data_IF_340977371507
#
_entry.id   IF_340977371507
#
_cell.length_a   1.000
_cell.length_b   1.000
_cell.length_c   1.000
_cell.angle_alpha   90.00
_cell.angle_beta   90.00
_cell.angle_gamma   90.00
#
_symmetry.space_group_name_H-M   'P 1'
#
loop_
_entity.id
_entity.type
_entity.pdbx_description
1 polymer ?
#
# COMPACT_ATOMS: atom_id res chain seq x y z
N UNK A 1 -14.72 28.65 -46.46
CA UNK A 1 -13.90 27.77 -46.45
C UNK A 1 -12.89 28.01 -45.21
N UNK A 2 -13.04 26.56 -44.49
CA UNK A 2 -12.70 26.26 -43.14
C UNK A 2 -12.29 24.98 -42.67
N UNK A 3 -11.03 24.41 -42.67
CA UNK A 3 -10.59 23.24 -42.19
C UNK A 3 -9.90 23.21 -41.07
N UNK A 4 -11.25 22.95 -39.85
CA UNK A 4 -11.20 22.25 -38.97
C UNK A 4 -10.19 20.67 -38.82
N UNK A 5 -9.38 20.59 -38.34
CA UNK A 5 -8.69 19.40 -38.02
C UNK A 5 -8.95 18.91 -36.68
N UNK A 6 -9.67 17.63 -36.75
CA UNK A 6 -10.06 16.93 -35.46
C UNK A 6 -8.76 16.42 -34.87
N UNK A 7 -8.15 16.99 -33.80
CA UNK A 7 -7.06 16.09 -32.69
C UNK A 7 -7.79 14.88 -31.98
N UNK A 8 -7.50 13.64 -32.33
CA UNK A 8 -8.06 13.25 -31.86
C UNK A 8 -7.32 12.48 -29.85
N UNK A 9 -8.69 12.70 -28.94
CA UNK A 9 -7.83 12.59 -27.32
C UNK A 9 -7.50 11.29 -27.12
N UNK A 10 -5.46 11.43 -27.06
CA UNK A 10 -5.11 10.25 -26.44
C UNK A 10 -5.80 9.95 -25.13
N UNK A 11 -5.98 8.25 -24.97
CA UNK A 11 -6.32 7.37 -23.47
C UNK A 11 -5.73 7.66 -22.61
N UNK A 12 -5.49 8.70 -21.89
CA UNK A 12 -4.74 8.02 -20.31
C UNK A 12 -5.29 6.85 -20.07
N UNK A 13 -5.01 5.71 -19.82
CA UNK A 13 -5.61 4.70 -19.25
C UNK A 13 -5.07 4.79 -17.69
N UNK A 14 -6.19 5.37 -16.86
CA UNK A 14 -6.34 5.25 -15.46
C UNK A 14 -6.22 4.12 -14.83
N UNK A 15 -5.90 3.49 -14.40
CA UNK A 15 -5.63 1.52 -13.88
C UNK A 15 -5.96 1.96 -12.56
N UNK A 16 -7.59 1.66 -11.82
CA UNK A 16 -8.02 0.95 -11.37
C UNK A 16 -7.32 -0.01 -10.55
N UNK A 17 -6.98 -1.22 -9.83
CA UNK A 17 -6.80 -2.28 -9.79
C UNK A 17 -8.20 -2.82 -9.20
N UNK A 18 -9.23 -2.55 -9.70
CA UNK A 18 -10.57 -3.34 -9.10
C UNK A 18 -10.25 -4.96 -9.27
N UNK A 19 -9.60 -5.59 -7.85
CA UNK A 19 -9.69 -7.12 -7.32
C UNK A 19 -11.05 -7.84 -7.76
N UNK A 20 -11.44 -8.45 -8.92
CA UNK A 20 -12.60 -8.56 -8.94
C UNK A 20 -12.89 -10.48 -8.37
N UNK A 21 -13.51 -9.72 -7.45
CA UNK A 21 -14.60 -10.84 -6.93
C UNK A 21 -16.14 -10.68 -6.95
N UNK A 22 -16.74 -11.38 -6.98
CA UNK A 22 -18.04 -11.80 -8.14
C UNK A 22 -19.21 -11.28 -6.93
N UNK A 23 -19.48 -9.81 -7.80
CA UNK A 23 -20.83 -9.27 -7.53
C UNK A 23 -21.62 -8.79 -8.82
N UNK A 24 -22.75 -9.10 -9.34
CA UNK A 24 -23.19 -8.72 -10.81
C UNK A 24 -23.83 -7.33 -10.43
N UNK A 25 -23.16 -6.11 -10.65
CA UNK A 25 -23.49 -5.12 -10.88
C UNK A 25 -23.71 -4.98 -12.72
N UNK A 26 -25.02 -5.31 -13.13
CA UNK A 26 -25.79 -5.13 -14.31
C UNK A 26 -26.09 -3.70 -14.61
N UNK A 27 -25.16 -3.11 -15.37
CA UNK A 27 -25.31 -1.47 -16.10
C UNK A 27 -26.22 -1.87 -17.47
N UNK A 28 -27.71 -1.47 -16.98
CA UNK A 28 -28.18 -1.63 -18.29
C UNK A 28 -28.42 0.24 -19.49
N UNK A 29 -27.34 0.08 -19.94
CA UNK A 29 -27.44 0.67 -21.16
C UNK A 29 -29.11 0.44 -21.82
N UNK A 30 -29.81 1.47 -21.96
CA UNK A 30 -31.23 1.46 -22.72
C UNK A 30 -31.07 1.39 -24.11
N UNK A 31 -31.10 0.14 -25.03
CA UNK A 31 -30.87 -0.38 -26.37
C UNK A 31 -30.84 -1.61 -26.78
N UNK A 32 -31.70 -2.51 -27.40
CA UNK A 32 -31.44 -3.41 -27.54
C UNK A 32 -32.14 -4.39 -26.92
N UNK A 33 -32.60 -5.65 -27.09
CA UNK A 33 -33.01 -6.46 -25.92
C UNK A 33 -31.86 -8.10 -26.09
N UNK A 34 -32.11 -9.07 -25.19
CA UNK A 34 -31.82 -10.22 -25.37
C UNK A 34 -30.81 -10.80 -24.44
N UNK A 35 -31.81 -11.71 -23.62
CA UNK A 35 -31.02 -12.55 -22.12
C UNK A 35 -30.96 -13.83 -22.73
N UNK A 36 -29.60 -14.30 -22.33
CA UNK A 36 -29.53 -15.53 -22.15
C UNK A 36 -28.18 -16.17 -20.94
N UNK A 37 -28.31 -16.92 -20.22
CA UNK A 37 -26.75 -17.19 -18.90
C UNK A 37 -26.88 -18.39 -19.49
N UNK A 38 -26.24 -18.88 -19.57
CA UNK A 38 -25.53 -20.43 -19.19
C UNK A 38 -24.77 -20.38 -18.19
N UNK A 39 -25.61 -21.49 -17.19
CA UNK A 39 -24.67 -21.95 -15.87
C UNK A 39 -23.94 -22.95 -15.59
N UNK A 40 -23.05 -22.79 -15.24
CA UNK A 40 -21.99 -24.25 -14.80
C UNK A 40 -21.23 -23.77 -13.40
N UNK A 41 -21.30 -24.80 -12.67
CA UNK A 41 -21.04 -24.92 -11.00
C UNK A 41 -19.74 -25.89 -11.01
N UNK A 42 -18.86 -25.68 -9.93
CA UNK A 42 -18.29 -26.70 -9.38
C UNK A 42 -18.68 -26.48 -7.72
N UNK A 43 -19.03 -27.10 -7.24
CA UNK A 43 -17.95 -28.12 -6.71
C UNK A 43 -16.78 -28.18 -5.51
N UNK A 44 -17.34 -28.13 -4.36
CA UNK A 44 -16.41 -28.58 -3.24
C UNK A 44 -16.44 -30.20 -3.12
N UNK A 45 -14.87 -30.91 -3.07
CA UNK A 45 -14.61 -32.36 -2.78
C UNK A 45 -14.82 -32.16 -1.34
N UNK A 46 -15.64 -33.93 -0.78
CA UNK A 46 -15.31 -34.21 0.38
C UNK A 46 -14.51 -35.50 0.35
N UNK A 47 -13.98 -35.94 1.03
CA UNK A 47 -14.81 -37.16 2.10
C UNK A 47 -14.32 -36.71 3.56
N UNK A 48 -14.46 -37.31 4.33
CA UNK A 48 -15.68 -38.71 4.72
C UNK A 48 -16.84 -38.58 4.61
N UNK A 49 -17.51 -38.70 6.39
CA UNK A 49 -17.53 -39.92 7.19
C UNK A 49 -16.97 -39.59 8.29
N UNK A 50 -17.60 -40.31 9.62
CA UNK A 50 -18.22 -40.63 9.88
C UNK A 50 -19.07 -39.55 10.56
N UNK A 51 -20.64 -40.25 11.28
CA UNK A 51 -21.36 -39.51 11.89
C UNK A 51 -21.95 -40.41 12.92
N UNK A 52 -22.70 -39.45 13.94
CA UNK A 52 -23.43 -39.58 14.84
C UNK A 52 -25.00 -38.82 15.33
N UNK A 53 -25.68 -38.65 16.01
CA UNK A 53 -26.91 -37.43 15.47
C UNK A 53 -27.00 -36.63 16.40
N UNK A 54 -27.82 -35.87 16.40
CA UNK A 54 -28.48 -34.91 17.24
C UNK A 54 -28.84 -34.99 18.98
N UNK A 55 -28.22 -34.46 19.64
CA UNK A 55 -28.77 -34.28 20.80
C UNK A 55 -29.08 -32.60 21.07
N UNK A 56 -30.29 -32.21 21.72
CA UNK A 56 -30.70 -31.15 21.96
C UNK A 56 -30.78 -30.52 23.58
N UNK A 57 -30.38 -29.34 23.62
CA UNK A 57 -30.28 -28.65 24.35
C UNK A 57 -29.37 -28.64 25.91
N UNK A 58 -28.35 -28.40 25.58
CA UNK A 58 -27.47 -27.72 27.34
C UNK A 58 -27.82 -26.33 27.45
N UNK A 59 -28.15 -25.24 27.83
CA UNK A 59 -28.01 -23.63 28.03
C UNK A 59 -26.81 -23.39 28.90
N UNK A 60 -25.52 -23.11 28.38
CA UNK A 60 -24.50 -22.72 28.79
C UNK A 60 -25.27 -21.29 28.93
N UNK A 61 -24.56 -20.26 29.85
CA UNK A 61 -25.10 -18.78 30.30
C UNK A 61 -24.32 -17.96 29.46
N UNK A 62 -24.99 -17.24 28.73
CA UNK A 62 -24.16 -16.39 27.76
C UNK A 62 -23.68 -15.28 28.69
N UNK A 63 -22.70 -15.44 29.09
CA UNK A 63 -21.78 -14.49 30.02
C UNK A 63 -21.53 -13.34 28.92
N UNK A 64 -22.71 -12.23 29.40
CA UNK A 64 -22.42 -10.85 28.68
C UNK A 64 -21.09 -10.43 29.83
N UNK A 65 -20.19 -10.61 28.34
CA UNK A 65 -18.88 -9.67 27.84
C UNK A 65 -19.59 -8.18 27.66
N UNK A 66 -19.88 -7.66 28.79
CA UNK A 66 -20.20 -5.76 28.65
C UNK A 66 -18.70 -5.29 28.19
N UNK A 67 -18.33 -5.35 27.13
CA UNK A 67 -16.81 -5.41 26.57
C UNK A 67 -17.04 -4.10 25.92
N UNK A 68 -16.08 -3.36 25.52
CA UNK A 68 -15.58 -2.16 24.53
C UNK A 68 -16.25 -2.32 23.30
N UNK A 69 -16.98 -1.63 22.74
CA UNK A 69 -17.42 -1.47 21.30
C UNK A 69 -16.56 -1.10 20.48
N UNK A 70 -15.64 -1.84 19.45
CA UNK A 70 -14.60 -1.47 19.13
C UNK A 70 -15.25 -0.31 18.19
N UNK A 71 -14.11 0.58 17.12
CA UNK A 71 -14.22 1.61 16.56
C UNK A 71 -15.06 1.18 15.32
N UNK A 72 -15.23 -0.02 14.64
CA UNK A 72 -15.93 -0.17 13.70
C UNK A 72 -17.82 -0.59 13.74
N UNK A 73 -17.67 -1.12 14.77
CA UNK A 73 -18.85 -1.26 15.75
C UNK A 73 -19.90 0.27 15.49
N UNK A 74 -18.93 0.81 16.12
CA UNK A 74 -19.25 2.37 16.49
C UNK A 74 -19.73 3.35 15.67
N UNK A 75 -18.89 2.88 14.69
CA UNK A 75 -18.80 3.74 12.80
C UNK A 75 -20.49 3.26 12.60
N UNK A 76 -20.13 1.97 12.54
CA UNK A 76 -21.27 1.41 11.95
C UNK A 76 -22.74 2.06 12.15
N UNK A 77 -22.86 1.63 13.84
CA UNK A 77 -23.96 2.10 14.48
C UNK A 77 -24.46 3.41 14.32
N UNK A 78 -23.79 4.48 13.53
CA UNK A 78 -23.71 6.10 13.78
C UNK A 78 -24.24 5.91 12.17
N UNK A 79 -23.65 5.02 11.07
CA UNK A 79 -24.14 5.33 10.07
C UNK A 79 -25.45 4.50 8.96
N UNK A 80 -25.64 3.73 9.78
CA UNK A 80 -26.64 2.68 8.95
C UNK A 80 -27.92 2.98 9.02
N UNK A 81 -28.13 3.80 10.04
CA UNK A 81 -29.50 4.54 9.61
C UNK A 81 -29.27 5.71 8.94
N UNK A 82 -28.59 6.01 8.31
CA UNK A 82 -28.57 6.86 7.18
C UNK A 82 -28.92 6.86 6.20
N UNK A 83 -30.22 7.80 6.09
CA UNK A 83 -30.83 7.66 4.28
C UNK A 83 -30.15 7.82 3.06
N UNK A 84 -30.44 7.58 2.09
CA UNK A 84 -29.66 8.06 1.27
C UNK A 84 -29.90 9.16 0.67
N UNK A 85 -30.39 10.00 0.95
CA UNK A 85 -31.00 11.31 1.08
C UNK A 85 -29.94 12.16 1.75
N UNK A 86 -29.66 11.68 3.14
CA UNK A 86 -28.54 12.28 3.51
C UNK A 86 -27.22 11.85 3.41
N UNK A 87 -26.92 10.89 2.57
CA UNK A 87 -25.54 10.53 2.57
C UNK A 87 -25.41 10.81 0.72
N UNK A 88 -26.05 11.16 0.60
CA UNK A 88 -26.46 11.72 -1.08
C UNK A 88 -26.33 13.56 -1.16
N UNK A 89 -26.12 13.93 0.05
CA UNK A 89 -26.25 15.34 0.41
C UNK A 89 -24.62 16.26 -0.23
N UNK A 90 -24.95 17.14 -1.31
CA UNK A 90 -24.49 18.04 -2.18
C UNK A 90 -23.95 19.05 -0.80
N UNK A 91 -22.74 18.96 -0.34
CA UNK A 91 -21.83 20.24 0.56
C UNK A 91 -21.87 21.04 -0.09
N UNK A 92 -22.51 22.05 0.10
CA UNK A 92 -22.14 23.48 -0.26
C UNK A 92 -20.85 24.16 1.12
N UNK A 93 -19.71 23.40 0.96
CA UNK A 93 -18.24 24.07 1.88
C UNK A 93 -17.23 23.61 1.21
N UNK A 94 -16.19 24.29 1.53
CA UNK A 94 -14.90 24.52 1.43
C UNK A 94 -13.98 23.79 2.25
N UNK A 95 -12.90 23.09 1.48
CA UNK A 95 -11.86 22.60 2.70
C UNK A 95 -11.33 23.83 3.49
N UNK A 96 -10.55 23.64 4.57
CA UNK A 96 -10.10 24.75 5.71
C UNK A 96 -9.11 24.73 5.06
N UNK A 97 -8.45 26.38 5.58
CA UNK A 97 -7.42 26.98 5.10
C UNK A 97 -6.24 26.12 5.67
N UNK A 98 -5.38 25.89 4.80
CA UNK A 98 -3.68 24.92 4.95
C UNK A 98 -4.59 23.49 4.41
N UNK A 99 -5.34 23.22 3.93
CA UNK A 99 -5.49 21.70 3.31
C UNK A 99 -4.22 21.81 2.07
N UNK A 100 -3.92 20.54 1.99
CA UNK A 100 -3.05 20.50 1.27
C UNK A 100 -3.58 20.06 0.27
N UNK A 101 -3.14 20.12 -1.12
CA UNK A 101 -3.32 19.44 -2.25
C UNK A 101 -2.30 18.92 -3.37
N UNK A 102 -2.24 17.55 -2.82
CA UNK A 102 -1.08 16.52 -3.41
C UNK A 102 -1.59 16.21 -4.36
N UNK A 103 -0.18 15.72 -5.49
CA UNK A 103 -0.36 14.66 -6.25
C UNK A 103 0.82 13.55 -6.56
N UNK A 104 0.76 12.65 -6.75
CA UNK A 104 1.22 11.74 -6.72
C UNK A 104 1.94 10.78 -7.19
N UNK A 105 3.50 10.27 -7.74
CA UNK A 105 3.91 8.92 -8.81
C UNK A 105 4.73 7.97 -7.68
N UNK A 106 5.25 7.47 -8.47
CA UNK A 106 6.27 5.96 -7.95
C UNK A 106 6.94 5.53 -8.91
N UNK A 107 8.29 5.69 -8.00
CA UNK A 107 9.22 5.36 -8.70
C UNK A 107 9.04 4.10 -10.17
N UNK A 108 9.07 2.92 -9.78
CA UNK A 108 9.03 1.99 -11.00
C UNK A 108 8.15 2.23 -11.84
N UNK A 109 6.78 2.70 -11.72
CA UNK A 109 6.27 3.31 -12.74
C UNK A 109 6.26 4.38 -13.80
N UNK A 110 7.31 5.56 -12.90
CA UNK A 110 7.68 6.54 -13.79
C UNK A 110 8.80 7.05 -14.46
N UNK A 111 9.62 7.13 -13.27
CA UNK A 111 11.42 7.20 -13.48
C UNK A 111 11.93 6.43 -14.97
N UNK A 112 11.72 4.74 -15.18
CA UNK A 112 12.45 4.26 -15.99
C UNK A 112 14.01 3.96 -15.69
N UNK A 113 14.69 3.70 -16.80
CA UNK A 113 16.41 3.97 -16.33
C UNK A 113 16.46 2.99 -15.51
N UNK A 114 16.20 1.62 -16.11
CA UNK A 114 15.86 0.47 -15.19
C UNK A 114 17.29 0.03 -14.61
N UNK A 115 18.73 0.12 -15.44
CA UNK A 115 19.95 -0.48 -15.55
C UNK A 115 20.64 1.18 -15.54
N UNK A 116 20.46 2.12 -15.35
CA UNK A 116 20.88 3.53 -15.87
C UNK A 116 21.63 3.79 -14.60
N UNK A 117 22.51 4.92 -14.52
CA UNK A 117 23.39 5.14 -13.81
C UNK A 117 24.01 4.43 -12.43
N UNK A 118 23.82 3.16 -12.79
CA UNK A 118 24.19 2.59 -11.99
C UNK A 118 23.17 2.01 -10.95
N UNK A 119 22.15 1.97 -11.47
CA UNK A 119 20.84 1.46 -10.75
C UNK A 119 20.93 -0.29 -10.65
N UNK A 120 20.52 -0.89 -9.73
CA UNK A 120 20.38 -2.32 -9.84
C UNK A 120 18.84 -3.06 -10.18
N UNK A 121 19.10 -4.53 -10.41
CA UNK A 121 17.98 -4.77 -10.33
C UNK A 121 16.87 -4.61 -9.15
N UNK A 122 15.37 -4.34 -9.40
CA UNK A 122 14.84 -4.50 -8.59
C UNK A 122 13.67 -6.00 -8.72
N UNK A 123 12.72 -6.37 -7.52
CA UNK A 123 12.14 -7.88 -7.38
C UNK A 123 10.76 -7.24 -9.31
N UNK A 124 10.71 -6.48 -9.47
CA UNK A 124 9.82 -5.60 -10.53
C UNK A 124 10.44 -5.78 -12.16
N UNK A 125 11.50 -5.36 -11.92
CA UNK A 125 12.64 -5.27 -13.29
C UNK A 125 12.59 -6.65 -14.01
N UNK A 126 12.61 -7.65 -12.95
CA UNK A 126 13.06 -9.02 -12.83
C UNK A 126 11.62 -9.66 -13.32
N UNK A 127 10.28 -9.57 -12.61
CA UNK A 127 9.17 -10.14 -12.94
C UNK A 127 8.45 -9.34 -14.05
N UNK A 128 8.98 -8.13 -14.99
CA UNK A 128 8.76 -7.84 -15.90
C UNK A 128 9.64 -8.81 -17.16
N UNK A 129 11.08 -8.80 -17.09
CA UNK A 129 11.62 -9.11 -17.71
C UNK A 129 11.53 -11.15 -18.13
N UNK A 130 11.28 -11.64 -16.71
CA UNK A 130 10.67 -13.15 -16.99
C UNK A 130 9.24 -13.33 -17.57
N UNK A 131 8.82 -12.33 -17.76
CA UNK A 131 7.09 -12.34 -18.78
C UNK A 131 6.07 -12.82 -17.72
N UNK A 132 6.22 -12.62 -16.84
CA UNK A 132 4.95 -12.28 -15.20
C UNK A 132 4.66 -11.69 -15.15
N UNK A 133 4.72 -10.40 -15.22
CA UNK A 133 3.96 -9.26 -15.50
C UNK A 133 2.82 -9.12 -16.65
N UNK A 134 1.79 -8.23 -16.27
CA UNK A 134 0.45 -8.60 -17.53
C UNK A 134 0.90 -8.26 -18.67
N UNK A 135 0.65 -8.92 -20.15
CA UNK A 135 1.20 -8.76 -21.11
C UNK A 135 2.22 -8.70 -21.53
N UNK A 136 3.42 -9.47 -20.95
CA UNK A 136 4.92 -9.38 -20.75
C UNK A 136 5.24 -7.67 -20.39
N UNK A 137 4.65 -6.84 -19.61
CA UNK A 137 5.34 -5.62 -20.20
C UNK A 137 6.58 -5.47 -19.10
N UNK A 138 7.64 -3.99 -19.80
CA UNK A 138 8.20 -3.95 -18.58
C UNK A 138 8.64 -2.49 -18.69
N UNK A 139 8.73 -1.63 -17.57
CA UNK A 139 8.96 -0.76 -17.18
C UNK A 139 10.33 0.44 -17.56
N UNK A 140 10.63 -0.43 -18.42
CA UNK A 140 12.70 0.00 -18.86
C UNK A 140 12.53 1.20 -19.13
N UNK A 141 11.73 1.93 -19.53
CA UNK A 141 11.36 3.36 -20.06
C UNK A 141 10.35 4.15 -18.89
N UNK A 142 9.58 3.17 -18.71
CA UNK A 142 8.34 3.93 -18.07
C UNK A 142 8.17 5.49 -18.69
N UNK A 143 7.79 6.32 -17.62
CA UNK A 143 7.52 7.42 -18.54
C UNK A 143 8.77 8.58 -18.68
N UNK A 144 9.78 7.68 -18.33
CA UNK A 144 11.06 8.56 -18.29
C UNK A 144 11.28 9.83 -17.55
N UNK A 145 10.68 10.02 -16.43
CA UNK A 145 10.63 10.89 -15.33
C UNK A 145 11.92 11.11 -15.01
N UNK A 146 13.07 9.73 -15.37
CA UNK A 146 14.33 9.96 -14.65
C UNK A 146 15.86 11.05 -15.55
N UNK A 147 14.92 11.40 -16.98
CA UNK A 147 15.75 12.16 -17.87
C UNK A 147 14.41 13.86 -17.44
N UNK A 148 13.71 13.96 -17.07
CA UNK A 148 12.73 14.49 -17.34
C UNK A 148 12.02 15.65 -16.16
N UNK A 149 13.11 15.57 -15.16
CA UNK A 149 12.86 16.69 -13.86
C UNK A 149 12.03 18.12 -13.95
N UNK A 150 12.54 18.96 -14.63
CA UNK A 150 12.40 20.02 -15.28
C UNK A 150 11.03 19.73 -16.23
N UNK A 151 11.07 18.84 -17.09
CA UNK A 151 9.49 18.96 -17.40
C UNK A 151 8.19 18.15 -16.31
N UNK A 152 8.38 17.54 -15.67
CA UNK A 152 8.04 17.07 -14.67
C UNK A 152 7.15 18.37 -13.70
N UNK A 153 8.40 18.78 -12.99
CA UNK A 153 7.79 20.23 -12.59
C UNK A 153 7.44 21.00 -13.11
N UNK A 154 7.22 21.34 -14.51
CA UNK A 154 6.80 22.02 -15.41
C UNK A 154 5.37 21.78 -15.43
N UNK A 155 4.90 20.53 -15.10
CA UNK A 155 3.81 19.70 -15.33
C UNK A 155 3.03 19.96 -13.74
N UNK A 156 3.83 20.30 -12.75
CA UNK A 156 3.15 20.47 -11.60
C UNK A 156 3.04 21.81 -11.47
N UNK A 157 3.30 22.59 -11.73
CA UNK A 157 3.13 23.84 -11.56
C UNK A 157 1.77 24.41 -12.54
N UNK A 158 1.98 23.50 -13.46
CA UNK A 158 0.47 23.58 -13.94
C UNK A 158 -0.43 23.29 -14.18
N UNK A 159 -0.44 22.14 -13.20
CA UNK A 159 -1.72 21.52 -11.99
C UNK A 159 -2.08 22.40 -10.78
N UNK A 160 -1.04 23.67 -10.38
CA UNK A 160 -1.67 24.40 -9.36
C UNK A 160 -0.98 23.78 -8.25
N UNK A 161 -0.47 22.64 -7.98
CA UNK A 161 -0.71 21.48 -6.48
C UNK A 161 0.13 22.24 -5.84
N UNK A 162 0.05 22.39 -4.30
CA UNK A 162 1.30 22.96 -3.73
C UNK A 162 2.07 21.58 -2.64
N UNK A 163 1.58 20.63 -3.25
CA UNK A 163 2.44 19.39 -2.76
C UNK A 163 2.93 18.24 -4.10
N UNK A 164 3.34 17.40 -3.75
CA UNK A 164 3.84 16.21 -4.54
C UNK A 164 4.61 15.39 -3.59
N UNK A 165 3.84 14.04 -3.62
CA UNK A 165 4.09 12.82 -3.29
C UNK A 165 5.23 12.11 -4.63
N UNK A 166 6.33 11.15 -4.13
CA UNK A 166 7.07 10.41 -5.48
C UNK A 166 7.64 9.55 -4.09
N UNK A 167 8.40 8.35 -5.15
CA UNK A 167 8.99 7.48 -4.25
C UNK A 167 10.54 7.30 -4.68
N UNK A 168 11.38 7.35 -3.24
CA UNK A 168 13.06 6.80 -4.08
C UNK A 168 13.08 5.83 -4.20
N UNK A 169 13.60 5.16 -5.09
CA UNK A 169 14.05 3.82 -5.87
C UNK A 169 15.37 3.21 -5.09
N UNK A 170 14.85 2.17 -3.99
CA UNK A 170 15.99 1.82 -3.18
C UNK A 170 17.20 1.15 -4.20
N UNK A 171 17.04 0.36 -4.62
CA UNK A 171 17.54 0.03 -5.63
C UNK A 171 18.78 1.08 -6.78
N UNK A 172 18.28 2.23 -7.00
CA UNK A 172 18.73 3.61 -7.74
C UNK A 172 20.16 4.08 -6.51
N UNK A 173 19.59 4.31 -5.46
CA UNK A 173 20.25 4.27 -4.39
C UNK A 173 21.52 3.36 -3.57
N UNK A 174 20.77 2.17 -3.51
CA UNK A 174 21.85 1.02 -2.96
C UNK A 174 21.29 -0.10 -4.01
N UNK A 175 22.44 -0.22 -5.13
CA UNK A 175 22.30 -1.10 -6.63
C UNK A 175 22.07 -2.41 -5.52
N UNK A 176 23.15 -2.99 -4.45
CA UNK A 176 22.98 -4.40 -3.70
C UNK A 176 21.83 -4.35 -2.88
N UNK A 177 21.26 -3.08 -2.54
CA UNK A 177 20.12 -2.83 -1.19
C UNK A 177 20.97 -2.44 0.24
N UNK A 178 22.60 -2.45 -0.03
CA UNK A 178 23.38 -2.37 1.31
C UNK A 178 24.21 -0.95 0.70
N UNK A 179 24.54 -0.07 2.01
CA UNK A 179 25.10 1.08 1.69
C UNK A 179 26.78 1.14 1.24
N UNK A 180 27.28 0.01 1.18
CA UNK A 180 28.66 -0.10 0.71
C UNK A 180 28.49 0.20 -0.60
N UNK A 181 26.97 0.14 -1.95
CA UNK A 181 26.88 0.05 -2.91
C UNK A 181 26.37 1.43 -3.35
N UNK A 182 26.46 2.02 -2.55
CA UNK A 182 25.66 3.36 -3.10
C UNK A 182 26.23 4.15 -4.48
N UNK A 183 25.11 4.47 -4.79
CA UNK A 183 25.33 5.61 -6.21
C UNK A 183 25.34 6.47 -6.07
N UNK A 184 26.61 7.61 -5.93
CA UNK A 184 26.17 9.24 -5.68
C UNK A 184 25.59 9.29 -7.25
N UNK A 185 25.38 8.97 -8.57
CA UNK A 185 24.73 9.30 -9.75
C UNK A 185 23.22 9.25 -9.30
N UNK A 186 22.71 7.72 -8.68
CA UNK A 186 20.81 7.95 -8.25
C UNK A 186 20.45 8.96 -7.36
N UNK A 187 21.36 9.14 -5.92
CA UNK A 187 21.37 10.63 -4.87
C UNK A 187 20.99 11.96 -5.70
N UNK A 188 21.90 12.06 -6.62
CA UNK A 188 21.95 13.56 -7.51
C UNK A 188 20.55 13.34 -8.46
N UNK A 189 19.93 12.23 -8.56
CA UNK A 189 18.84 12.58 -9.34
C UNK A 189 17.28 13.40 -8.61
N UNK A 190 17.91 12.29 -7.44
CA UNK A 190 16.49 12.92 -6.43
C UNK A 190 16.97 14.10 -5.39
N UNK A 191 18.47 14.44 -5.25
CA UNK A 191 18.98 15.80 -5.64
C UNK A 191 18.25 17.06 -6.43
N UNK A 192 18.17 16.65 -7.61
CA UNK A 192 17.60 17.47 -8.85
C UNK A 192 15.96 17.78 -8.37
N UNK A 193 15.34 16.74 -8.88
CA UNK A 193 14.16 16.63 -8.13
C UNK A 193 13.89 16.94 -7.27
N UNK A 194 13.81 17.62 -5.85
CA UNK A 194 13.63 18.07 -4.44
C UNK A 194 13.74 19.33 -4.61
N UNK A 195 14.76 19.77 -5.42
CA UNK A 195 15.61 20.94 -5.51
C UNK A 195 15.12 21.74 -6.75
N UNK A 196 14.45 21.09 -7.56
CA UNK A 196 13.29 21.62 -8.89
C UNK A 196 11.73 22.06 -7.90
N UNK A 197 11.65 20.58 -7.16
CA UNK A 197 10.05 21.18 -6.32
C UNK A 197 10.28 22.28 -6.08
N UNK A 198 10.99 22.50 -4.58
CA UNK A 198 11.64 23.35 -3.39
C UNK A 198 11.06 24.78 -4.41
N UNK A 199 12.52 24.92 -5.57
CA UNK A 199 12.65 26.16 -6.25
C UNK A 199 11.34 26.16 -6.97
N UNK A 200 9.97 25.49 -6.61
CA UNK A 200 8.97 26.10 -7.50
C UNK A 200 7.97 25.86 -6.58
N UNK A 201 8.25 26.30 -5.27
CA UNK A 201 7.60 26.21 -4.27
C UNK A 201 6.22 25.41 -3.75
N UNK A 202 7.04 23.82 -4.23
CA UNK A 202 5.98 22.83 -4.21
C UNK A 202 6.66 21.44 -3.18
N UNK A 203 6.03 21.42 -2.19
CA UNK A 203 6.58 20.75 -0.86
C UNK A 203 6.36 19.39 -1.30
N UNK A 204 7.77 18.24 -1.22
CA UNK A 204 8.39 17.26 -1.66
C UNK A 204 7.72 16.15 -0.40
N UNK A 205 7.07 15.44 -0.69
CA UNK A 205 6.53 13.76 0.62
C UNK A 205 7.26 13.08 -0.28
N UNK A 206 8.00 12.52 0.69
CA UNK A 206 8.74 11.19 0.19
C UNK A 206 8.19 9.60 1.05
N UNK A 207 8.32 8.66 -0.03
CA UNK A 207 8.12 7.52 0.58
C UNK A 207 9.59 6.83 0.17
N UNK A 208 10.25 5.90 1.16
CA UNK A 208 11.26 5.57 1.36
C UNK A 208 11.00 3.99 0.36
N UNK A 209 9.91 3.17 0.87
CA UNK A 209 9.53 1.98 -0.17
C UNK A 209 8.27 2.05 -0.87
N UNK A 210 8.33 1.37 -2.11
CA UNK A 210 7.33 1.51 -2.69
C UNK A 210 7.20 0.31 -3.82
N UNK A 211 7.69 -0.81 -3.03
CA UNK A 211 7.62 -2.12 -3.91
C UNK A 211 8.93 -2.65 -4.44
N UNK A 212 9.77 -1.98 -4.90
CA UNK A 212 10.55 -1.68 -5.56
C UNK A 212 12.18 -2.22 -4.71
N UNK A 213 11.71 -3.51 -3.90
CA UNK A 213 13.10 -3.77 -3.10
C UNK A 213 14.00 -4.38 -4.40
N UNK A 214 15.19 -3.90 -3.64
CA UNK A 214 16.60 -4.63 -4.86
C UNK A 214 16.64 -6.17 -4.76
N UNK A 215 16.84 -6.52 -6.21
CA UNK A 215 16.67 -8.53 -6.30
C UNK A 215 18.01 -8.61 -5.56
N UNK A 216 18.72 -8.16 -5.69
CA UNK A 216 20.32 -9.09 -4.61
C UNK A 216 19.74 -9.06 -3.00
N UNK A 217 18.91 -8.24 -2.66
CA UNK A 217 18.41 -8.52 -1.47
C UNK A 217 16.89 -9.98 -1.41
N UNK A 218 16.10 -9.80 -2.24
CA UNK A 218 15.26 -10.80 -2.77
C UNK A 218 16.08 -12.56 -2.87
N UNK A 219 17.40 -12.43 -3.73
CA UNK A 219 17.94 -13.21 -3.33
C UNK A 219 18.22 -14.22 -1.88
N UNK A 220 18.47 -13.74 -1.12
CA UNK A 220 18.54 -13.98 0.42
C UNK A 220 17.21 -13.93 1.29
N UNK A 221 16.07 -14.16 0.26
CA UNK A 221 14.59 -13.93 1.33
C UNK A 221 14.06 -12.84 0.95
N UNK A 222 14.37 -11.78 0.92
CA UNK A 222 14.16 -10.60 0.69
C UNK A 222 13.40 -9.80 2.23
N UNK A 223 12.06 -9.88 2.29
CA UNK A 223 11.30 -9.02 3.35
C UNK A 223 10.64 -10.57 4.31
N UNK A 224 11.03 -11.96 3.60
CA UNK A 224 11.21 -12.88 4.82
C UNK A 224 12.08 -12.80 5.33
N UNK A 225 13.41 -12.74 4.95
CA UNK A 225 14.51 -12.37 6.22
C UNK A 225 14.97 -11.52 6.84
N UNK A 226 14.77 -11.18 8.10
CA UNK A 226 14.82 -10.53 9.15
C UNK A 226 16.47 -9.28 9.24
N UNK A 227 17.38 -9.88 7.99
CA UNK A 227 18.40 -9.03 7.92
C UNK A 227 17.83 -7.86 6.94
N UNK A 228 16.77 -7.92 6.50
CA UNK A 228 15.97 -6.68 5.61
C UNK A 228 16.18 -5.45 6.86
N UNK A 229 15.39 -6.14 7.87
CA UNK A 229 15.36 -4.17 8.52
C UNK A 229 16.62 -3.78 9.28
N UNK A 230 17.79 -4.39 9.27
CA UNK A 230 19.76 -3.51 9.30
C UNK A 230 19.27 -2.98 7.62
N UNK A 231 19.23 -3.43 6.89
CA UNK A 231 19.22 -2.85 5.56
C UNK A 231 18.45 -1.90 5.44
N UNK A 232 16.91 -1.72 5.92
CA UNK A 232 16.23 -0.92 5.73
C UNK A 232 16.53 0.88 6.19
N UNK A 233 16.71 0.32 7.18
CA UNK A 233 17.21 1.12 8.50
C UNK A 233 18.45 2.03 8.24
N UNK A 234 19.42 1.11 7.22
CA UNK A 234 20.73 2.11 6.40
C UNK A 234 20.34 3.28 5.47
N UNK A 235 19.45 2.65 4.64
CA UNK A 235 19.04 3.21 3.46
C UNK A 235 17.90 4.35 4.27
N UNK A 236 17.32 4.08 4.86
CA UNK A 236 16.22 5.06 5.68
C UNK A 236 17.03 6.45 6.41
N UNK A 237 18.11 5.75 6.87
CA UNK A 237 19.34 6.56 7.63
C UNK A 237 19.99 7.93 6.63
N UNK A 238 20.52 6.91 5.33
CA UNK A 238 20.86 7.68 3.89
C UNK A 238 20.02 8.94 3.71
N UNK A 239 18.57 8.19 3.33
CA UNK A 239 17.95 9.18 2.71
C UNK A 239 17.65 10.64 3.61
N UNK A 240 17.20 10.19 4.91
CA UNK A 240 17.09 11.34 6.00
C UNK A 240 18.20 12.25 5.94
N UNK A 241 19.72 11.94 6.10
CA UNK A 241 21.38 12.54 5.94
C UNK A 241 20.75 13.23 5.01
N UNK A 242 20.51 12.85 3.79
CA UNK A 242 21.19 14.07 2.47
C UNK A 242 20.05 14.22 1.97
N UNK A 243 18.91 14.31 2.67
CA UNK A 243 17.44 14.97 1.96
C UNK A 243 16.11 15.20 2.52
N UNK A 244 16.59 15.27 4.05
CA UNK A 244 15.58 16.15 5.24
C UNK A 244 15.85 17.12 5.66
N UNK A 245 16.76 17.64 5.34
CA UNK A 245 17.22 19.38 5.01
C UNK A 245 16.05 19.66 4.33
N UNK A 246 15.36 19.68 3.01
CA UNK A 246 14.44 19.93 2.35
C UNK A 246 13.35 19.46 2.73
N UNK A 247 13.20 17.94 2.47
CA UNK A 247 11.79 17.06 2.99
C UNK A 247 11.27 17.16 4.93
N UNK A 248 10.31 17.33 4.45
CA UNK A 248 8.98 17.31 5.51
C UNK A 248 8.44 16.26 6.28
N UNK A 249 8.35 15.83 4.91
CA UNK A 249 7.28 14.86 5.42
C UNK A 249 7.66 13.05 4.56
N UNK A 250 7.79 12.09 5.78
CA UNK A 250 8.15 10.78 5.01
C UNK A 250 7.27 9.84 5.27
N UNK A 251 7.04 9.11 4.36
CA UNK A 251 6.37 7.52 4.51
C UNK A 251 7.28 6.49 4.65
N UNK A 252 7.82 6.03 5.15
CA UNK A 252 8.64 4.97 5.35
C UNK A 252 8.36 3.36 4.43
N UNK A 253 6.48 3.04 4.51
CA UNK A 253 6.34 2.01 3.19
C UNK A 253 5.01 2.73 2.53
N UNK A 254 4.58 2.65 1.66
CA UNK A 254 3.71 2.80 0.68
C UNK A 254 2.52 1.02 0.61
N UNK A 255 1.31 1.21 1.21
CA UNK A 255 0.57 0.26 1.12
C UNK A 255 1.29 -1.14 1.11
N UNK A 256 2.15 -1.53 2.80
CA UNK A 256 2.56 -2.65 2.99
C UNK A 256 1.45 -3.79 3.01
N UNK A 257 0.66 -3.88 3.28
CA UNK A 257 -0.43 -5.18 3.30
C UNK A 257 -0.11 -5.69 1.94
N UNK A 258 -0.62 -4.80 0.82
CA UNK A 258 0.01 -5.28 -0.65
C UNK A 258 1.51 -6.17 -1.02
N UNK A 259 2.32 -5.64 -0.56
CA UNK A 259 3.99 -6.21 -0.46
C UNK A 259 3.39 -7.39 0.22
N UNK A 260 2.39 -7.93 1.38
CA UNK A 260 2.77 -8.87 2.12
C UNK A 260 1.34 -10.30 1.40
N UNK A 261 0.70 -10.08 1.03
CA UNK A 261 -0.94 -10.33 0.35
C UNK A 261 -0.44 -10.64 -1.24
N UNK A 262 -0.33 -9.86 -1.67
CA UNK A 262 -0.22 -9.79 -3.02
C UNK A 262 1.19 -9.93 -3.47
N UNK A 263 2.18 -10.04 -2.52
CA UNK A 263 4.00 -10.04 -3.11
C UNK A 263 4.14 -11.60 -3.18
N UNK A 264 3.19 -11.79 -1.74
CA UNK A 264 4.16 -13.51 -1.24
C UNK A 264 2.61 -14.22 -0.53
N UNK A 265 2.07 -13.37 0.02
CA UNK A 265 0.53 -14.32 0.07
C UNK A 265 -0.23 -14.95 -1.49
N UNK A 266 -0.45 -14.57 -2.29
CA UNK A 266 -1.03 -14.45 -3.90
C UNK A 266 -0.47 -15.01 -4.65
N UNK A 267 1.12 -14.42 -4.69
CA UNK A 267 2.08 -14.21 -5.80
C UNK A 267 1.55 -13.75 -7.13
N UNK A 268 0.61 -12.78 -7.42
CA UNK A 268 -0.07 -11.93 -8.31
C UNK A 268 1.29 -10.38 -8.72
N UNK A 269 1.56 -10.15 -7.48
CA UNK A 269 2.79 -8.99 -7.41
C UNK A 269 4.19 -9.46 -7.39
N UNK A 270 5.20 -9.06 -7.69
CA UNK A 270 6.56 -9.14 -7.57
C UNK A 270 6.88 -9.40 -6.04
N UNK A 271 7.27 -10.25 -5.17
CA UNK A 271 8.34 -11.71 -6.04
C UNK A 271 7.28 -13.02 -6.56
N UNK A 272 6.07 -12.84 -6.84
CA UNK A 272 5.31 -13.94 -7.10
C UNK A 272 5.54 -15.13 -5.89
N UNK A 273 6.03 -14.83 -4.73
CA UNK A 273 6.06 -15.62 -3.58
C UNK A 273 4.37 -16.74 -3.40
N UNK A 274 3.69 -17.80 -2.92
CA UNK A 274 2.70 -18.74 -3.07
C UNK A 274 2.54 -19.14 -1.67
N UNK A 275 2.52 -18.08 -0.54
CA UNK A 275 2.21 -18.62 0.79
C UNK A 275 1.87 -17.68 1.48
N UNK A 276 0.47 -17.89 1.80
CA UNK A 276 -0.67 -16.98 2.40
C UNK A 276 -0.09 -17.17 3.78
N UNK A 277 0.86 -17.76 4.52
CA UNK A 277 0.86 -18.20 5.72
C UNK A 277 2.01 -18.16 6.39
N UNK A 278 3.15 -18.31 5.59
CA UNK A 278 4.39 -18.17 6.50
C UNK A 278 4.92 -17.21 6.19
N UNK A 279 4.93 -17.09 4.85
CA UNK A 279 6.02 -16.06 3.98
C UNK A 279 4.99 -14.43 4.43
N UNK A 280 3.90 -14.27 4.39
CA UNK A 280 3.17 -13.40 4.41
C UNK A 280 3.40 -12.34 5.81
N UNK A 281 3.38 -13.20 6.99
CA UNK A 281 3.01 -12.82 8.27
C UNK A 281 4.96 -12.77 8.58
N UNK A 282 5.77 -13.28 7.98
CA UNK A 282 6.84 -13.11 8.36
C UNK A 282 7.24 -11.64 7.47
N UNK A 283 6.80 -11.72 6.67
CA UNK A 283 6.69 -10.46 5.88
C UNK A 283 6.22 -9.07 6.42
N UNK A 284 5.19 -9.41 6.84
CA UNK A 284 4.08 -7.94 7.89
C UNK A 284 5.27 -7.93 9.05
N UNK A 285 5.39 -8.78 9.88
CA UNK A 285 6.58 -8.16 11.03
C UNK A 285 7.95 -7.86 10.63
N UNK A 286 8.32 -8.43 9.69
CA UNK A 286 9.47 -7.65 8.84
C UNK A 286 8.88 -6.25 8.88
N UNK A 287 8.52 -6.20 8.17
CA UNK A 287 8.05 -4.72 7.47
C UNK A 287 7.71 -4.22 8.79
N UNK A 288 7.64 -4.20 9.25
CA UNK A 288 6.62 -3.52 11.33
C UNK A 288 7.77 -2.76 11.62
N UNK A 289 9.04 -3.91 12.08
CA UNK A 289 9.92 -3.59 13.01
C UNK A 289 11.20 -2.57 11.49
N UNK A 290 10.89 -3.18 10.50
CA UNK A 290 11.76 -1.87 9.13
C UNK A 290 10.85 -0.50 9.54
N UNK A 291 9.76 -0.14 9.91
CA UNK A 291 9.07 0.97 9.67
C UNK A 291 9.41 1.28 11.09
N UNK A 292 9.20 0.86 12.39
CA UNK A 292 9.75 0.77 13.69
C UNK A 292 11.02 1.87 13.59
N UNK A 293 12.29 0.84 13.43
CA UNK A 293 13.51 1.50 13.41
C UNK A 293 13.77 2.78 12.12
N UNK A 294 13.14 2.66 11.40
CA UNK A 294 13.62 4.04 10.70
C UNK A 294 12.52 5.20 11.24
N UNK A 295 11.70 4.68 11.66
CA UNK A 295 11.03 6.35 12.91
C UNK A 295 11.58 6.50 13.71
N UNK A 296 12.32 5.60 14.46
CA UNK A 296 13.45 6.30 15.44
C UNK A 296 14.38 6.43 15.08
N UNK A 297 15.23 6.49 14.00
CA UNK A 297 16.88 6.39 13.48
C UNK A 297 16.09 8.33 13.28
N UNK A 298 15.08 8.30 12.58
CA UNK A 298 14.46 9.98 12.54
C UNK A 298 14.42 10.54 13.47
N UNK A 299 14.03 9.94 14.62
CA UNK A 299 13.30 10.52 15.71
C UNK A 299 14.35 11.23 17.11
N UNK A 300 15.25 10.25 17.09
CA UNK A 300 16.90 10.32 17.63
C UNK A 300 17.65 11.16 16.91
N UNK A 301 18.14 11.20 15.80
CA UNK A 301 19.00 11.53 15.26
C UNK A 301 18.60 13.09 14.28
N UNK A 302 17.30 12.93 13.56
CA UNK A 302 16.51 14.00 12.57
C UNK A 302 15.81 15.53 13.02
N UNK A 303 15.18 14.64 13.63
CA UNK A 303 13.42 15.30 13.98
C UNK A 303 13.83 16.81 14.75
N UNK A 304 15.31 17.11 15.78
CA UNK A 304 15.25 17.78 16.25
C UNK A 304 16.54 19.12 15.13
N UNK A 305 16.69 18.82 14.40
CA UNK A 305 17.35 19.43 13.52
C UNK A 305 16.85 19.94 12.21
N UNK A 306 15.99 18.79 11.81
CA UNK A 306 15.24 18.99 10.55
C UNK A 306 13.96 19.02 10.46
N UNK A 307 13.17 18.86 11.94
CA UNK A 307 11.55 19.26 12.36
C UNK A 307 10.53 18.49 11.41
N UNK A 308 11.11 17.45 10.90
CA UNK A 308 9.84 16.57 9.80
C UNK A 308 9.20 15.67 10.79
N UNK A 309 8.23 15.14 9.96
CA UNK A 309 7.07 14.23 10.18
C UNK A 309 7.52 12.64 9.63
N UNK A 310 7.42 11.49 9.89
CA UNK A 310 7.39 10.29 9.53
C UNK A 310 6.35 9.74 9.78
N UNK A 311 5.59 8.82 8.82
CA UNK A 311 4.43 7.63 9.31
C UNK A 311 4.53 6.49 8.09
N UNK A 312 3.81 5.83 7.69
CA UNK A 312 3.42 5.07 6.67
C UNK A 312 2.15 5.23 6.51
N UNK A 313 2.02 4.66 4.44
CA UNK A 313 0.96 4.65 4.19
C UNK A 313 0.25 3.54 4.49
N UNK A 314 -0.85 3.11 4.98
CA UNK A 314 -1.91 1.92 4.98
C UNK A 314 -2.73 1.94 3.83
N UNK A 315 -3.11 0.82 2.89
CA UNK A 315 -4.27 1.00 2.58
C UNK A 315 -5.08 0.60 3.27
N UNK A 316 -6.36 0.88 3.28
CA UNK A 316 -8.01 -0.31 3.46
C UNK A 316 -9.08 0.37 2.48
N UNK A 317 -9.56 -0.52 1.86
CA UNK A 317 -11.01 -0.45 1.61
C UNK A 317 -11.54 -0.44 2.60
N UNK A 318 -13.11 -0.30 2.34
CA UNK A 318 -14.02 -0.28 3.50
C UNK A 318 -14.77 -1.24 3.02
N UNK A 319 -15.82 -1.65 4.22
CA UNK A 319 -16.73 -3.05 4.54
C UNK A 319 -17.99 -2.82 4.85
N UNK A 320 -18.83 -3.18 4.34
CA UNK A 320 -20.06 -3.24 5.27
C UNK A 320 -20.95 -4.78 5.24
N UNK A 321 -21.54 -5.05 6.05
CA UNK A 321 -22.38 -6.46 6.31
C UNK A 321 -23.24 -6.31 4.90
N UNK A 322 -22.85 -7.64 4.24
CA UNK A 322 -24.22 -7.92 3.51
C UNK A 322 -25.71 -8.21 3.65
N UNK A 323 -25.61 -8.51 4.55
CA UNK A 323 -27.11 -8.32 5.59
C UNK A 323 -26.50 -7.56 7.31
N UNK A 324 -27.27 -6.35 6.81
CA UNK A 324 -27.14 -5.42 8.33
C UNK A 324 -28.22 -5.73 9.54
N UNK A 325 -28.78 -6.93 9.23
CA UNK A 325 -29.49 -7.59 10.59
C UNK A 325 -28.61 -9.17 10.77
N UNK A 326 -28.03 -9.54 10.40
CA UNK A 326 -26.97 -10.10 11.16
C UNK A 326 -25.84 -10.29 11.28
N UNK A 327 -25.74 -10.48 12.96
CA UNK A 327 -24.48 -10.19 13.55
C UNK A 327 -23.47 -10.56 13.18
N UNK A 328 -23.70 -11.56 12.30
CA UNK A 328 -22.67 -12.63 12.02
C UNK A 328 -21.86 -11.88 10.47
N UNK A 329 -22.75 -10.81 9.46
CA UNK A 329 -22.03 -10.58 8.62
C UNK A 329 -21.21 -9.51 9.18
N UNK A 330 -21.89 -8.70 10.61
CA UNK A 330 -21.26 -7.58 10.73
C UNK A 330 -20.06 -7.52 11.50
N UNK A 331 -19.93 -8.87 12.11
CA UNK A 331 -18.63 -9.65 12.36
C UNK A 331 -17.84 -10.22 11.14
N UNK A 332 -18.20 -10.04 9.89
CA UNK A 332 -17.42 -10.36 9.12
C UNK A 332 -16.37 -9.41 8.44
N UNK A 333 -17.79 -7.80 8.44
CA UNK A 333 -17.00 -6.63 7.93
C UNK A 333 -15.84 -6.24 8.93
N UNK A 334 -15.96 -6.15 10.33
CA UNK A 334 -15.17 -5.87 10.83
C UNK A 334 -13.78 -6.71 11.07
N UNK A 335 -14.05 -8.11 11.00
CA UNK A 335 -12.82 -8.57 10.70
C UNK A 335 -11.89 -8.73 9.35
N UNK A 336 -12.59 -8.12 8.23
CA UNK A 336 -11.80 -7.79 6.80
C UNK A 336 -11.05 -6.39 7.01
N UNK A 337 -12.22 -5.58 7.81
CA UNK A 337 -10.93 -4.19 8.38
C UNK A 337 -10.09 -4.64 9.20
N UNK A 338 -10.05 -5.67 9.95
CA UNK A 338 -8.90 -5.71 11.23
C UNK A 338 -7.78 -6.58 10.33
N UNK A 339 -8.28 -7.59 9.42
CA UNK A 339 -7.00 -8.27 8.45
C UNK A 339 -6.33 -7.03 7.56
N UNK A 340 -7.70 -6.29 7.15
CA UNK A 340 -6.60 -5.34 5.65
C UNK A 340 -5.85 -4.34 6.84
N UNK A 341 -6.49 -3.47 7.73
CA UNK A 341 -5.96 -1.90 7.97
C UNK A 341 -5.21 -2.23 9.74
N UNK A 342 -5.90 -3.16 10.34
CA UNK A 342 -5.97 -3.35 11.95
C UNK A 342 -4.49 -4.22 11.96
N UNK A 343 -4.26 -5.05 10.80
CA UNK A 343 -3.05 -6.14 10.78
C UNK A 343 -1.76 -5.26 10.61
N UNK A 344 -1.72 -3.86 10.38
CA UNK A 344 -0.20 -3.10 10.43
C UNK A 344 -0.83 -1.35 11.18
N UNK A 345 -1.84 -1.91 11.57
CA UNK A 345 -2.81 -0.20 12.14
C UNK A 345 -2.45 -0.28 13.90
N UNK A 346 -2.88 -1.68 14.14
CA UNK A 346 -2.53 -1.90 15.48
C UNK A 346 -1.37 -1.77 16.44
N UNK A 347 -0.50 -2.86 15.52
CA UNK A 347 0.70 -2.32 16.10
C UNK A 347 1.44 -0.79 16.49
N UNK A 348 1.25 -0.27 15.08
CA UNK A 348 1.62 1.40 15.03
C UNK A 348 0.91 2.08 16.28
N UNK A 349 -0.45 2.27 16.63
CA UNK A 349 -1.55 3.02 16.57
C UNK A 349 -2.24 2.97 18.15
N UNK A 350 -2.24 1.48 18.47
CA UNK A 350 -3.07 1.39 19.67
C UNK A 350 -1.93 0.67 20.53
N UNK A 351 -1.21 -0.69 21.04
CA UNK A 351 -0.64 -1.21 21.94
C UNK A 351 0.67 -2.26 21.36
N UNK A 352 1.53 -1.85 20.52
CA UNK A 352 2.94 -2.42 20.04
C UNK A 352 2.42 -3.97 19.79
N UNK A 353 0.88 -4.76 19.57
CA UNK A 353 0.56 -6.11 19.05
C UNK A 353 -0.39 -5.86 17.98
N UNK A 354 -0.85 -7.24 18.09
CA UNK A 354 -1.19 -7.41 16.64
C UNK A 354 -3.12 -7.09 17.22
N UNK A 355 -3.85 -7.31 16.10
CA UNK A 355 -5.77 -7.17 16.71
C UNK A 355 -5.35 -8.50 16.95
N UNK A 356 -6.29 -8.39 18.29
CA UNK A 356 -6.80 -10.09 18.99
C UNK A 356 -6.98 -11.45 18.27
N UNK A 357 -8.41 -10.48 17.07
CA UNK A 357 -8.42 -11.65 16.05
C UNK A 357 -7.30 -12.11 15.02
N UNK A 358 -6.26 -11.71 15.31
CA UNK A 358 -5.32 -12.46 14.61
C UNK A 358 -3.93 -13.25 15.32
N UNK A 359 -4.10 -12.78 16.30
CA UNK A 359 -3.01 -13.64 17.27
C UNK A 359 -2.57 -14.89 17.12
N UNK A 360 -3.65 -15.38 17.18
CA UNK A 360 -3.36 -17.29 17.25
C UNK A 360 -2.99 -18.10 16.19
N UNK A 361 -2.76 -17.10 14.96
CA UNK A 361 -2.08 -17.15 13.68
C UNK A 361 -0.71 -16.80 13.29
N UNK A 362 -0.60 -15.48 14.14
CA UNK A 362 0.75 -14.59 14.10
C UNK A 362 2.28 -14.96 14.44
N UNK A 363 3.17 -14.60 14.36
CA UNK A 363 4.72 -14.48 14.58
C UNK A 363 4.10 -13.59 16.14
N UNK A 364 4.22 -14.09 17.09
CA UNK A 364 4.55 -13.07 18.76
C UNK A 364 5.61 -12.08 18.54
N UNK A 365 5.25 -10.80 18.92
CA UNK A 365 6.22 -9.90 19.27
C UNK A 365 6.75 -10.39 20.62
N UNK A 366 8.27 -10.19 21.02
CA UNK A 366 8.82 -10.40 21.86
C UNK A 366 8.30 -8.53 23.16
N UNK A 367 8.11 -8.79 24.20
CA UNK A 367 7.90 -7.50 25.13
C UNK A 367 8.63 -6.11 24.50
N UNK A 368 10.11 -6.61 23.80
CA UNK A 368 11.21 -5.30 23.62
C UNK A 368 10.61 -4.78 21.92
N UNK A 369 10.40 -5.59 21.31
CA UNK A 369 9.61 -5.33 19.78
C UNK A 369 8.24 -4.57 20.01
N UNK A 370 7.72 -5.40 20.81
CA UNK A 370 6.10 -4.03 21.07
C UNK A 370 6.03 -3.09 21.87
N UNK A 371 7.27 -2.83 22.74
CA UNK A 371 7.56 -1.31 23.02
C UNK A 371 8.59 -0.41 21.55
N UNK A 372 9.09 -1.05 21.15
CA UNK A 372 9.92 -0.96 20.04
C UNK A 372 8.69 -0.13 18.72
N UNK A 373 7.62 -0.70 18.63
CA UNK A 373 6.62 -0.34 17.13
C UNK A 373 5.94 0.81 17.75
#
# INVERSE_FOLDING_TARGET
>A
MLLSLSIAPSTSYYYVELVRHHLPLAWKISGLPGDTWYRCCFLLCRPLGYGVPYMPGLLYPAVMMTGLRNSYQTVWDKFKSQTTAERDLFLQESFPSGFQWATSSVSFKTEGGWSEGGKGETIWDRFGHEGLAFANQTADLACDSYRKVDYDVYLLRGLQVDTYQFSISWARIFPTGYRQSQSEKGAQYYDQLINALVASGIQPIVTLYHWDLPQALQNYGGWTNASIVEAFKDYADFCFSRFGDRVKIWNTFNSPWVVSHAGYGTGVHAPGVKDYVESSYQVTHNILKSHAEAWHVYNDNYRKTQGGKVGIALNSDWAEPSDPAKPEDVAAADRYLQFMLGWFAHPIFVDGDYPAILKDQLPVFTPTESQRI
#
